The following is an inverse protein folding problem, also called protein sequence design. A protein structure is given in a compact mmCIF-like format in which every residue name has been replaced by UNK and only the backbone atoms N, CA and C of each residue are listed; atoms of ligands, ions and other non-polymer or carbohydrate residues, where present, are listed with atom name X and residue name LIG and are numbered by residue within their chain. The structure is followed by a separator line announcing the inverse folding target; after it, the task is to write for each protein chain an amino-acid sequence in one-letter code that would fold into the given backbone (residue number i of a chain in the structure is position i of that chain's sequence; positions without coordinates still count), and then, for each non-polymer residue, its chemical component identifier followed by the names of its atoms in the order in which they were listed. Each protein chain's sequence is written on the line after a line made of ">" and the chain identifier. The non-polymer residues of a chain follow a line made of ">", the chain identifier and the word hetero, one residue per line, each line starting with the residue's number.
data_IF_315401252141
#
_entry.id   IF_315401252141
#
_cell.length_a   1.000
_cell.length_b   1.000
_cell.length_c   1.000
_cell.angle_alpha   90.00
_cell.angle_beta   90.00
_cell.angle_gamma   90.00
#
_symmetry.space_group_name_H-M   'P 1'
#
loop_
_entity.id
_entity.type
_entity.pdbx_description
1 polymer ?
#
# COMPACT_ATOMS: atom_id res chain seq x y z
N UNK A 1 16.38 5.57 -2.23
CA UNK A 1 16.33 5.63 -3.35
C UNK A 1 16.41 3.85 -4.13
N UNK A 2 15.43 2.71 -4.80
CA UNK A 2 14.99 1.86 -5.04
C UNK A 2 15.86 1.84 -6.58
N UNK A 3 15.91 0.78 -6.96
CA UNK A 3 16.65 0.96 -8.22
C UNK A 3 15.78 -0.47 -8.55
N UNK A 4 15.52 -0.92 -9.27
CA UNK A 4 14.61 -2.58 -9.63
C UNK A 4 14.86 -2.69 -11.45
N UNK A 5 15.24 -4.31 -11.45
CA UNK A 5 15.05 -5.08 -12.72
C UNK A 5 13.23 -6.13 -13.08
N UNK A 6 12.90 -5.85 -14.07
CA UNK A 6 11.56 -6.45 -14.36
C UNK A 6 11.83 -7.68 -15.18
N UNK A 7 11.44 -8.63 -14.82
CA UNK A 7 12.30 -10.06 -15.72
C UNK A 7 11.00 -10.23 -16.65
N UNK A 8 9.99 -10.08 -16.25
CA UNK A 8 8.66 -10.60 -16.84
C UNK A 8 7.68 -9.65 -17.62
N UNK A 9 8.48 -8.79 -18.27
CA UNK A 9 6.75 -7.72 -19.00
C UNK A 9 8.11 -7.56 -20.83
N UNK A 10 9.57 -8.34 -20.94
CA UNK A 10 10.27 -8.19 -22.17
C UNK A 10 9.61 -8.70 -23.69
N UNK A 11 8.34 -9.63 -23.29
CA UNK A 11 7.88 -10.36 -24.65
C UNK A 11 6.87 -9.93 -25.03
N UNK A 12 6.23 -9.06 -24.35
CA UNK A 12 4.66 -8.36 -25.02
C UNK A 12 4.72 -6.85 -25.26
N UNK A 13 5.53 -6.36 -26.07
CA UNK A 13 5.09 -5.17 -26.80
C UNK A 13 6.60 -4.39 -27.67
N UNK A 14 6.49 -4.51 -28.80
CA UNK A 14 7.10 -3.62 -29.85
C UNK A 14 7.27 -2.30 -29.40
N UNK A 15 7.04 -1.46 -28.62
CA UNK A 15 6.87 -0.36 -27.85
C UNK A 15 8.23 0.04 -26.76
N UNK A 16 9.54 -0.62 -26.92
CA UNK A 16 10.26 -1.01 -25.80
C UNK A 16 10.78 0.90 -24.64
N UNK A 17 11.03 1.71 -25.60
CA UNK A 17 12.13 2.42 -25.03
C UNK A 17 11.27 3.28 -24.23
N UNK A 18 9.79 3.38 -24.15
CA UNK A 18 9.36 4.81 -23.07
C UNK A 18 8.49 4.34 -21.93
N UNK A 19 8.54 2.93 -22.15
CA UNK A 19 7.81 2.53 -20.91
C UNK A 19 8.46 2.16 -19.98
N UNK A 20 9.78 1.38 -20.21
CA UNK A 20 10.98 0.79 -19.31
C UNK A 20 11.00 1.81 -18.69
N UNK A 21 11.32 3.29 -19.31
CA UNK A 21 11.81 4.35 -17.94
C UNK A 21 10.69 5.07 -17.27
N UNK A 22 9.47 4.92 -17.72
CA UNK A 22 8.21 5.08 -16.79
C UNK A 22 7.90 4.11 -16.09
N UNK A 23 8.23 3.33 -16.09
CA UNK A 23 8.18 1.87 -15.00
C UNK A 23 9.19 1.83 -14.10
N UNK A 24 11.04 2.65 -14.84
CA UNK A 24 11.99 2.57 -13.58
C UNK A 24 11.72 3.84 -12.57
N UNK A 25 11.22 4.81 -13.06
CA UNK A 25 10.75 6.10 -12.78
C UNK A 25 9.78 6.25 -11.41
N UNK A 26 8.65 5.22 -11.62
CA UNK A 26 7.08 4.82 -11.09
C UNK A 26 8.09 3.90 -9.88
N UNK A 27 8.71 2.90 -9.97
CA UNK A 27 9.34 2.32 -8.58
C UNK A 27 10.88 3.34 -8.31
N UNK A 28 10.99 3.95 -8.66
CA UNK A 28 12.01 4.93 -7.93
C UNK A 28 11.20 5.80 -6.50
N UNK A 29 9.82 6.00 -6.63
CA UNK A 29 9.21 6.26 -5.95
C UNK A 29 8.01 5.96 -4.98
N UNK A 30 7.86 4.61 -5.43
CA UNK A 30 7.18 3.25 -4.52
C UNK A 30 5.02 3.76 -5.22
N UNK A 31 5.30 4.83 -5.77
CA UNK A 31 3.62 4.85 -6.35
C UNK A 31 2.99 5.58 -5.19
N UNK A 32 3.30 6.61 -4.30
CA UNK A 32 2.25 6.88 -3.34
C UNK A 32 0.92 7.40 -4.41
N UNK A 33 -0.43 6.63 -3.72
CA UNK A 33 -1.78 6.49 -4.11
C UNK A 33 -2.08 7.58 -3.24
N UNK A 34 -2.29 7.10 -2.04
CA UNK A 34 -3.05 8.19 -0.95
C UNK A 34 -2.32 8.46 -0.19
N UNK A 35 -2.83 9.55 0.65
CA UNK A 35 -2.54 10.20 1.89
C UNK A 35 -3.42 10.84 2.47
N UNK A 36 -3.03 10.86 4.06
CA UNK A 36 -3.90 10.89 5.42
C UNK A 36 -3.18 11.57 6.38
N UNK A 37 -3.87 12.85 6.77
CA UNK A 37 -3.45 13.23 8.41
C UNK A 37 -4.22 12.83 9.49
N UNK A 38 -3.38 12.86 10.66
CA UNK A 38 -4.19 11.94 11.73
C UNK A 38 -5.16 13.25 12.23
N UNK A 39 -6.02 13.38 12.93
CA UNK A 39 -7.32 14.47 13.26
C UNK A 39 -6.35 15.36 14.64
N UNK A 40 -5.09 14.70 15.28
CA UNK A 40 -4.29 15.73 15.65
C UNK A 40 -3.15 16.69 15.09
N UNK A 41 -3.09 16.70 13.75
CA UNK A 41 -2.60 16.96 12.51
C UNK A 41 -1.16 17.17 13.05
N UNK A 42 -0.46 15.66 13.88
CA UNK A 42 0.58 14.82 14.74
C UNK A 42 0.99 14.20 13.64
N UNK A 43 0.32 13.01 12.85
CA UNK A 43 0.90 12.19 11.61
C UNK A 43 0.28 12.43 10.39
N UNK A 44 1.20 12.09 9.67
CA UNK A 44 0.91 11.84 7.75
C UNK A 44 1.40 10.43 7.59
N UNK A 45 0.22 10.14 6.70
CA UNK A 45 0.34 8.27 6.46
C UNK A 45 0.27 8.59 5.01
N UNK A 46 0.94 7.56 4.35
CA UNK A 46 1.54 7.34 2.90
C UNK A 46 0.88 6.04 2.75
N UNK A 47 0.23 5.44 1.75
CA UNK A 47 0.02 4.43 0.95
C UNK A 47 0.89 4.29 -0.11
N UNK A 48 1.99 3.46 -0.82
CA UNK A 48 3.32 2.94 -1.54
C UNK A 48 2.77 1.74 -2.53
N UNK A 49 1.41 1.92 -3.07
CA UNK A 49 0.59 0.87 -3.99
C UNK A 49 1.66 0.25 -4.74
N UNK A 50 2.51 0.58 -5.17
CA UNK A 50 3.66 -0.65 -6.06
C UNK A 50 4.89 -0.96 -5.33
N UNK A 51 5.12 -0.01 -4.57
CA UNK A 51 6.21 -0.86 -3.28
C UNK A 51 5.52 -1.81 -2.19
N UNK A 52 4.43 -1.69 -2.41
CA UNK A 52 3.37 -2.37 -1.19
C UNK A 52 3.61 -2.16 0.29
N UNK A 53 3.95 -0.94 0.78
CA UNK A 53 4.31 -0.34 2.19
C UNK A 53 3.65 0.77 2.55
N UNK A 54 2.75 1.09 3.68
CA UNK A 54 2.33 1.68 4.34
C UNK A 54 3.01 2.90 5.39
N UNK A 55 3.24 3.93 5.30
CA UNK A 55 4.44 4.74 6.25
C UNK A 55 3.49 5.40 7.14
N UNK A 56 4.06 6.20 7.98
CA UNK A 56 3.81 6.89 8.84
C UNK A 56 4.73 8.30 9.09
N UNK A 57 4.81 9.00 9.23
CA UNK A 57 5.66 10.14 9.71
C UNK A 57 5.01 11.14 10.72
N UNK A 58 5.72 11.50 11.69
CA UNK A 58 5.38 12.36 12.89
C UNK A 58 5.77 14.00 11.60
N UNK A 59 4.97 14.31 11.61
CA UNK A 59 5.01 16.07 11.26
C UNK A 59 4.69 17.16 12.27
N UNK A 60 5.12 16.57 13.35
CA UNK A 60 5.02 17.64 14.50
C UNK A 60 6.10 19.20 13.77
N UNK A 61 7.02 18.74 13.23
CA UNK A 61 7.90 19.94 12.69
C UNK A 61 6.97 19.87 11.34
N UNK A 62 6.75 20.52 10.36
CA UNK A 62 6.01 20.23 9.00
C UNK A 62 7.21 20.97 7.98
N UNK A 63 8.23 21.20 8.11
CA UNK A 63 9.57 21.65 7.81
C UNK A 63 10.18 19.84 7.80
N UNK A 64 9.90 19.61 8.43
CA UNK A 64 10.92 18.29 8.90
C UNK A 64 10.31 17.19 9.16
N UNK A 65 9.67 16.09 8.31
CA UNK A 65 8.92 14.76 8.76
C UNK A 65 9.77 14.16 8.91
N UNK A 66 9.52 13.27 9.90
CA UNK A 66 10.24 11.81 10.25
C UNK A 66 9.27 10.77 10.01
N UNK A 67 10.29 9.58 9.17
CA UNK A 67 9.67 8.44 9.13
C UNK A 67 9.68 7.84 10.92
N UNK A 68 8.23 7.20 10.99
CA UNK A 68 8.26 6.67 12.55
C UNK A 68 7.54 5.35 12.29
N UNK A 69 6.71 5.19 11.51
CA UNK A 69 6.12 3.95 11.40
C UNK A 69 6.00 3.27 9.74
N UNK A 70 6.29 2.22 9.53
CA UNK A 70 6.03 1.69 8.07
C UNK A 70 6.15 -0.23 8.19
N UNK A 71 4.85 -0.89 7.39
CA UNK A 71 5.00 -1.92 7.32
C UNK A 71 4.31 -2.36 5.88
N UNK A 72 5.36 -3.67 5.63
CA UNK A 72 4.44 -4.28 3.86
C UNK A 72 3.82 -4.78 4.25
N UNK A 73 2.66 -4.85 3.14
CA UNK A 73 1.38 -5.25 3.10
C UNK A 73 1.08 -5.61 1.61
N UNK A 74 2.19 -6.25 1.28
CA UNK A 74 1.84 -6.67 -0.56
C UNK A 74 3.04 -6.10 -1.34
N UNK A 75 3.00 -5.78 -2.44
CA UNK A 75 3.81 -5.09 -3.34
C UNK A 75 4.32 -6.45 -4.17
N UNK A 76 4.89 -5.20 -5.15
CA UNK A 76 6.04 -5.62 -6.27
C UNK A 76 7.14 -6.10 -6.20
N UNK A 77 7.98 -5.42 -4.69
CA UNK A 77 9.40 -5.53 -4.60
C UNK A 77 9.52 -6.52 -3.74
N UNK A 78 8.19 -7.88 -3.06
CA UNK A 78 8.39 -8.91 -1.98
C UNK A 78 9.49 -9.73 -3.16
N UNK A 79 10.21 -10.20 -1.86
CA UNK A 79 10.64 -11.99 -2.63
C UNK A 79 10.07 -12.40 -3.04
N UNK A 80 10.57 -13.10 -4.58
CA UNK A 80 10.23 -13.94 -5.21
C UNK A 80 9.07 -13.55 -6.09
N UNK A 81 8.58 -12.19 -5.89
CA UNK A 81 7.84 -11.61 -6.74
C UNK A 81 8.66 -11.41 -8.01
N UNK A 82 7.96 -10.17 -8.90
CA UNK A 82 7.73 -10.13 -10.38
C UNK A 82 8.91 -9.05 -10.66
N UNK A 83 9.70 -8.64 -9.28
CA UNK A 83 10.75 -7.72 -9.56
C UNK A 83 12.06 -7.56 -8.66
N UNK A 84 12.99 -7.78 -8.87
CA UNK A 84 14.36 -7.69 -8.77
C UNK A 84 14.77 -6.54 -8.26
N UNK A 85 14.93 -6.03 -6.73
CA UNK A 85 15.99 -5.07 -5.93
C UNK A 85 17.40 -5.12 -6.22
N UNK A 86 17.85 -4.21 -7.17
CA UNK A 86 19.35 -3.97 -7.54
C UNK A 86 20.19 -3.02 -6.85
N UNK A 87 19.20 -2.38 -6.22
CA UNK A 87 19.77 -1.34 -5.28
C UNK A 87 18.61 -0.85 -4.13
N UNK A 88 18.97 -0.72 -2.83
CA UNK A 88 17.89 0.12 -1.91
C UNK A 88 18.80 0.28 -0.85
N UNK A 89 18.33 1.80 -0.57
CA UNK A 89 19.14 2.53 0.25
C UNK A 89 18.54 2.62 2.15
N UNK A 90 17.20 1.69 1.97
CA UNK A 90 16.69 2.07 2.97
C UNK A 90 16.42 0.63 3.48
N UNK A 91 16.41 -0.67 2.58
CA UNK A 91 16.31 -1.60 3.03
C UNK A 91 17.69 -2.71 3.30
N UNK A 92 17.75 -3.69 3.49
CA UNK A 92 18.82 -4.52 3.64
C UNK A 92 18.34 -5.87 2.25
N UNK A 93 17.17 -6.03 2.43
CA UNK A 93 16.74 -6.70 1.76
C UNK A 93 15.28 -6.79 1.18
N UNK A 94 15.21 -7.61 0.10
CA UNK A 94 13.68 -7.66 -0.17
C UNK A 94 12.41 -7.88 0.80
N UNK A 95 11.55 -7.51 1.24
CA UNK A 95 10.45 -7.91 2.18
C UNK A 95 9.78 -9.56 1.57
N UNK A 96 9.59 -10.15 2.65
CA UNK A 96 8.99 -11.50 2.31
C UNK A 96 7.52 -11.38 2.14
N UNK A 97 6.75 -12.15 1.40
CA UNK A 97 5.39 -12.20 1.28
C UNK A 97 5.18 -11.88 2.41
N UNK A 98 3.75 -11.34 2.14
CA UNK A 98 2.92 -10.71 3.24
C UNK A 98 1.60 -11.89 2.53
N UNK A 99 1.59 -12.42 4.05
CA UNK A 99 0.72 -13.94 4.52
C UNK A 99 -0.08 -13.68 5.74
N UNK A 100 -1.23 -13.24 5.55
CA UNK A 100 -2.37 -13.07 6.62
C UNK A 100 -3.40 -14.57 6.91
N UNK A 101 -3.77 -15.23 7.98
CA UNK A 101 -4.87 -16.03 7.65
C UNK A 101 -4.57 -16.88 6.85
N UNK A 102 -3.37 -17.05 5.97
CA UNK A 102 -3.22 -18.72 5.50
C UNK A 102 -3.47 -17.81 4.17
N UNK A 103 -3.94 -16.55 3.53
CA UNK A 103 -4.12 -16.23 2.38
C UNK A 103 -2.18 -14.63 2.20
N UNK A 104 -1.89 -15.31 1.18
CA UNK A 104 -1.12 -14.64 0.63
C UNK A 104 -1.98 -13.18 0.03
N UNK A 105 -1.72 -12.04 0.33
CA UNK A 105 -1.98 -10.63 -0.07
C UNK A 105 -1.74 -10.23 -1.64
N UNK A 106 -2.45 -10.16 -2.56
CA UNK A 106 -2.38 -9.63 -3.80
C UNK A 106 -2.62 -8.31 -3.81
N UNK A 107 -1.88 -7.19 -4.70
CA UNK A 107 -2.08 -6.07 -4.65
C UNK A 107 -0.56 -5.28 -3.76
N UNK A 108 -1.02 -4.25 -4.06
CA UNK A 108 -0.52 -3.05 -2.64
C UNK A 108 -1.36 -2.36 -2.02
N UNK A 109 -0.67 -1.73 -0.74
CA UNK A 109 -1.22 -0.45 0.27
C UNK A 109 -2.20 0.15 -0.54
N UNK A 110 -3.37 0.79 -1.35
CA UNK A 110 -3.95 1.82 -2.12
C UNK A 110 -4.75 2.50 -0.71
N UNK A 111 -6.07 2.75 -1.11
CA UNK A 111 -6.75 3.63 -0.14
C UNK A 111 -6.80 3.06 1.86
N UNK A 112 -5.93 3.82 2.08
CA UNK A 112 -5.59 3.98 3.47
C UNK A 112 -6.93 4.98 4.41
N UNK A 113 -7.67 4.79 5.65
CA UNK A 113 -8.70 4.99 6.29
C UNK A 113 -8.49 5.31 7.67
N UNK A 114 -7.98 6.43 8.36
CA UNK A 114 -7.99 6.62 10.02
C UNK A 114 -9.28 6.43 10.60
N UNK A 115 -8.94 5.67 11.82
CA UNK A 115 -10.14 6.25 13.08
C UNK A 115 -9.80 7.41 13.44
N UNK A 116 -11.29 8.14 14.27
CA UNK A 116 -11.53 9.51 14.92
C UNK A 116 -10.53 9.27 16.08
N UNK A 117 -9.98 8.28 16.74
CA UNK A 117 -8.83 7.77 17.47
C UNK A 117 -7.51 8.03 17.20
N UNK A 118 -7.52 7.94 16.05
CA UNK A 118 -5.96 7.45 15.47
C UNK A 118 -5.20 6.21 15.73
N UNK A 119 -5.96 5.35 16.45
CA UNK A 119 -5.40 3.83 16.86
C UNK A 119 -5.46 3.31 15.52
N UNK A 120 -6.23 2.92 14.68
CA UNK A 120 -7.23 2.01 13.69
C UNK A 120 -6.84 2.44 12.44
N UNK A 121 -5.67 2.05 11.30
CA UNK A 121 -5.67 2.41 10.22
C UNK A 121 -6.14 1.14 9.07
N UNK A 122 -7.39 1.32 8.38
CA UNK A 122 -7.60 0.67 7.63
C UNK A 122 -7.21 0.61 6.06
N UNK A 123 -7.13 -0.49 5.41
CA UNK A 123 -6.46 0.11 4.13
C UNK A 123 -6.91 -1.56 3.31
N UNK A 124 -7.31 -0.64 1.81
CA UNK A 124 -7.76 -1.47 0.91
C UNK A 124 -6.67 -1.99 0.00
N UNK A 125 -6.71 -2.39 -1.50
CA UNK A 125 -5.65 -2.92 -2.05
C UNK A 125 -5.46 -2.68 -3.49
N UNK A 126 -6.89 -2.62 -3.43
CA UNK A 126 -7.13 -2.00 -5.32
C UNK A 126 -6.89 -0.40 -5.60
N UNK A 127 -6.56 -0.21 -6.63
CA UNK A 127 -6.11 1.23 -7.19
C UNK A 127 -7.13 1.78 -8.31
N UNK A 128 -7.10 0.84 -9.47
CA UNK A 128 -7.83 0.77 -10.58
C UNK A 128 -8.00 -0.32 -11.50
N UNK A 129 -8.75 -0.76 -11.46
CA UNK A 129 -9.24 -2.29 -12.38
C UNK A 129 -8.15 -2.33 -13.66
N UNK A 130 -7.91 -1.57 -14.76
CA UNK A 130 -7.14 -1.22 -15.70
C UNK A 130 -5.59 -1.39 -14.99
N UNK A 131 -5.01 -0.51 -14.32
CA UNK A 131 -3.66 -0.53 -13.51
C UNK A 131 -3.89 -2.05 -13.07
N UNK A 132 -4.59 -2.21 -11.75
CA UNK A 132 -4.86 -3.67 -10.87
C UNK A 132 -4.11 -4.76 -12.29
N UNK A 133 -4.90 -5.07 -13.14
CA UNK A 133 -4.63 -5.95 -13.79
C UNK A 133 -3.21 -5.64 -14.77
N UNK A 134 -2.76 -4.72 -14.88
CA UNK A 134 -1.54 -4.61 -15.59
C UNK A 134 0.06 -4.87 -14.67
N UNK A 135 -0.36 -4.62 -13.71
CA UNK A 135 0.67 -4.56 -12.21
C UNK A 135 0.49 -5.99 -11.41
N UNK A 136 -0.98 -5.91 -10.94
CA UNK A 136 -1.03 -7.38 -10.06
C UNK A 136 -2.55 -8.13 -10.20
N UNK A 137 -2.13 -9.20 -11.70
CA UNK A 137 -3.06 -9.36 -12.33
C UNK A 137 -3.79 -10.57 -11.54
N UNK A 138 -3.13 -10.88 -10.38
CA UNK A 138 -3.29 -11.73 -9.69
C UNK A 138 -4.56 -11.54 -8.69
N UNK A 139 -4.14 -10.30 -8.39
CA UNK A 139 -5.27 -9.06 -7.65
C UNK A 139 -6.87 -9.17 -8.64
N UNK A 140 -7.03 -9.25 -9.55
CA UNK A 140 -8.31 -8.86 -10.16
C UNK A 140 -8.78 -10.55 -10.29
N UNK A 141 -7.69 -11.87 -10.17
CA UNK A 141 -8.07 -13.06 -10.24
C UNK A 141 -8.73 -13.26 -8.75
N UNK A 142 -8.17 -12.83 -7.64
CA UNK A 142 -8.25 -13.13 -6.58
C UNK A 142 -9.13 -12.32 -4.79
N UNK A 143 -9.20 -11.10 -5.94
CA UNK A 143 -9.86 -10.08 -5.23
C UNK A 143 -9.25 -9.51 -4.01
N UNK A 144 -9.61 -8.22 -3.94
CA UNK A 144 -9.13 -7.42 -3.19
C UNK A 144 -9.26 -7.70 -1.34
N UNK A 145 -8.58 -7.66 -0.63
CA UNK A 145 -8.81 -7.63 0.64
C UNK A 145 -8.50 -6.17 1.19
N UNK A 146 -9.18 -5.86 2.46
CA UNK A 146 -9.69 -4.82 3.76
C UNK A 146 -8.49 -5.49 5.06
N UNK A 147 -7.56 -4.83 5.56
CA UNK A 147 -6.37 -4.79 6.62
C UNK A 147 -7.07 -3.47 7.25
N UNK A 148 -6.50 -4.22 8.86
CA UNK A 148 -6.49 -3.15 10.18
C UNK A 148 -4.85 -2.98 10.56
N UNK A 149 -4.29 -1.89 10.24
CA UNK A 149 -3.10 -1.52 11.16
C UNK A 149 -3.05 -1.27 12.35
N UNK A 150 -2.76 -1.17 13.54
CA UNK A 150 -2.41 -0.90 14.55
C UNK A 150 -1.88 0.53 14.70
N UNK A 151 -1.78 1.04 15.20
CA UNK A 151 -1.10 2.58 14.87
C UNK A 151 -0.83 2.89 16.46
N UNK A 152 0.22 3.21 17.11
CA UNK A 152 0.54 4.02 18.17
C UNK A 152 0.97 4.93 17.99
N UNK A 153 0.27 5.50 18.64
CA UNK A 153 0.02 7.49 18.46
C UNK A 153 0.47 8.14 19.60
N UNK A 154 1.46 7.35 20.13
CA UNK A 154 2.40 8.08 21.33
C UNK A 154 3.83 8.16 20.80
N UNK A 155 4.16 7.33 20.55
CA UNK A 155 5.68 6.80 19.96
C UNK A 155 6.01 7.18 18.36
N UNK A 156 4.47 6.70 17.69
CA UNK A 156 4.74 6.34 16.40
C UNK A 156 4.70 4.88 16.41
N UNK A 157 4.67 4.33 15.12
CA UNK A 157 4.77 2.43 15.12
C UNK A 157 3.44 2.13 14.47
N UNK A 158 3.75 1.24 13.20
CA UNK A 158 2.75 0.44 12.70
C UNK A 158 2.70 -1.47 12.82
N UNK A 159 1.29 -1.45 13.00
CA UNK A 159 1.54 -3.47 13.27
C UNK A 159 0.90 -3.06 12.69
N UNK A 160 0.61 -4.71 11.95
CA UNK A 160 -0.52 -5.29 11.17
C UNK A 160 -1.28 -6.17 12.55
N UNK A 161 -2.47 -5.95 12.24
CA UNK A 161 -4.13 -6.41 13.06
C UNK A 161 -3.68 -7.96 12.33
N UNK A 162 -3.45 -9.23 12.58
CA UNK A 162 -3.14 -10.68 12.16
C UNK A 162 -4.49 -11.25 12.57
N UNK A 163 -5.26 -10.63 13.30
CA UNK A 163 -6.84 -10.85 13.47
C UNK A 163 -7.81 -10.18 12.75
N UNK A 164 -7.22 -9.32 12.07
CA UNK A 164 -8.22 -8.91 10.84
C UNK A 164 -7.91 -9.13 9.28
N UNK A 165 -9.35 -9.44 8.58
CA UNK A 165 -8.87 -9.85 7.15
C UNK A 165 -10.30 -9.79 6.93
N UNK A 166 -10.82 -8.74 5.76
CA UNK A 166 -11.90 -9.05 5.02
C UNK A 166 -11.48 -9.14 3.64
N UNK A 167 -11.74 -10.39 3.04
CA UNK A 167 -11.76 -10.95 1.89
C UNK A 167 -12.87 -11.30 0.32
N UNK A 168 -12.44 -9.76 0.27
CA UNK A 168 -13.10 -9.11 -1.02
C UNK A 168 -13.51 -10.44 -2.53
N UNK A 169 -12.06 -11.29 -2.86
CA UNK A 169 -12.30 -12.88 -3.40
C UNK A 169 -13.74 -13.38 -3.28
N UNK A 170 -14.33 -13.74 -2.06
CA UNK A 170 -14.94 -14.52 -1.74
C UNK A 170 -16.94 -14.08 -1.59
N UNK A 171 -16.70 -12.77 -2.13
CA UNK A 171 -18.36 -12.26 -2.59
C UNK A 171 -18.93 -12.88 -3.87
N UNK A 172 -20.63 -13.48 -3.70
CA UNK A 172 -20.73 -14.51 -3.97
C UNK A 172 -20.96 -14.31 -5.84
N UNK A 173 -21.12 -12.95 -6.03
CA UNK A 173 -20.88 -13.08 -8.03
C UNK A 173 -19.67 -13.00 -8.11
N UNK A 174 -18.43 -13.43 -7.44
CA UNK A 174 -17.36 -13.17 -7.78
C UNK A 174 -16.10 -12.13 -6.97
N UNK A 175 -14.68 -12.03 -7.74
CA UNK A 175 -13.84 -11.45 -6.96
C UNK A 175 -14.05 -10.03 -6.58
N UNK A 176 -14.22 -9.02 -6.05
CA UNK A 176 -14.73 -7.91 -6.34
C UNK A 176 -13.51 -6.58 -5.23
N UNK A 177 -13.18 -5.50 -6.17
CA UNK A 177 -11.79 -4.79 -6.23
C UNK A 177 -12.20 -3.38 -5.33
N UNK A 178 -12.53 -3.70 -3.73
CA UNK A 178 -12.89 -2.40 -3.02
C UNK A 178 -11.91 -1.20 -2.80
N UNK A 179 -12.30 -0.41 -2.86
CA UNK A 179 -11.29 0.82 -3.27
C UNK A 179 -11.25 1.69 -2.15
N UNK A 180 -12.55 2.24 -1.60
CA UNK A 180 -12.55 3.79 -0.56
C UNK A 180 -12.99 3.10 0.39
N UNK A 181 -13.24 3.43 1.71
CA UNK A 181 -13.53 3.30 2.87
C UNK A 181 -14.12 4.49 3.44
N UNK A 182 -15.11 4.19 4.27
CA UNK A 182 -16.03 4.93 4.90
C UNK A 182 -16.42 4.69 6.29
N UNK A 183 -15.83 5.56 7.15
CA UNK A 183 -16.82 5.22 8.92
C UNK A 183 -18.24 5.68 8.85
N UNK A 184 -19.30 4.61 9.67
CA UNK A 184 -20.28 5.28 10.13
C UNK A 184 -19.97 6.83 11.06
N UNK A 185 -20.39 8.17 10.51
CA UNK A 185 -20.95 8.91 11.31
C UNK A 185 -18.79 9.78 11.61
N UNK A 186 -18.44 9.61 10.47
CA UNK A 186 -17.26 10.54 10.06
C UNK A 186 -15.33 10.05 10.53
N UNK A 187 -14.84 10.67 9.68
CA UNK A 187 -13.86 10.27 9.39
C UNK A 187 -12.62 11.33 8.79
N UNK A 188 -11.48 10.69 9.09
CA UNK A 188 -10.33 12.11 8.66
C UNK A 188 -10.56 12.43 7.38
N UNK A 189 -10.88 11.84 6.72
CA UNK A 189 -10.88 12.58 5.01
C UNK A 189 -12.45 13.21 4.51
N UNK A 190 -13.55 12.59 5.42
CA UNK A 190 -15.04 12.95 5.08
C UNK A 190 -14.91 14.38 5.72
N UNK A 191 -14.94 14.81 6.58
CA UNK A 191 -15.09 16.30 7.72
C UNK A 191 -14.49 17.00 7.70
N UNK A 192 -14.87 18.21 7.75
CA UNK A 192 -14.62 19.79 7.90
C UNK A 192 -14.92 20.14 8.99
N UNK A 193 -14.16 20.36 10.28
CA UNK A 193 -14.46 21.15 11.52
C UNK A 193 -13.78 22.86 11.30
N UNK A 194 -14.85 23.11 11.92
CA UNK A 194 -14.79 24.52 11.79
C UNK A 194 -15.13 25.42 13.14
#
# INVERSE_FOLDING_TARGET
>A
MIAVNFERQQEACGFVCCWSRFLTECFRQGLITDILISLDDRFLYFSNWLHGDVRQYDISDTRRPRLVGQVFVGGSITKGGPVTVLEDKELQCQPEPFVIQGKKVPGGPQMIQLSLDGRRLYVSTSLYSGWDKQFYPDLVREGSVMLQIDVDTERGGLKVNQNFLVDFGKEPDGPVLAHEIRYPGGDCSSDIWV
#
